data_IF_390531295813
#
_entry.id   IF_390531295813
#
_cell.length_a   1.000
_cell.length_b   1.000
_cell.length_c   1.000
_cell.angle_alpha   90.00
_cell.angle_beta   90.00
_cell.angle_gamma   90.00
#
_symmetry.space_group_name_H-M   'P 1'
#
loop_
_entity.id
_entity.type
_entity.pdbx_description
1 polymer ?
#
# COMPACT_ATOMS: atom_id res chain seq x y z
N UNK A 1 -55.99 40.63 35.05
CA UNK A 1 -54.44 40.80 34.72
C UNK A 1 -53.69 39.19 34.65
N UNK A 2 -54.00 38.05 35.86
CA UNK A 2 -53.64 36.79 35.93
C UNK A 2 -53.55 35.70 34.16
N UNK A 3 -54.06 36.21 33.45
CA UNK A 3 -53.54 34.94 31.90
C UNK A 3 -53.01 35.85 31.36
N UNK A 4 -52.45 37.08 31.31
CA UNK A 4 -51.60 38.05 30.01
C UNK A 4 -49.83 36.95 30.68
N UNK A 5 -49.60 37.01 31.88
CA UNK A 5 -48.61 37.07 32.67
C UNK A 5 -48.34 35.14 32.04
N UNK A 6 -49.02 34.41 31.81
CA UNK A 6 -48.95 32.72 31.79
C UNK A 6 -48.81 32.84 30.30
N UNK A 7 -48.73 33.78 29.10
CA UNK A 7 -48.82 33.94 27.69
C UNK A 7 -47.69 34.05 27.53
N UNK A 8 -47.24 34.78 28.30
CA UNK A 8 -45.65 35.64 27.89
C UNK A 8 -44.26 34.75 29.01
N UNK A 9 -44.94 33.94 30.18
CA UNK A 9 -43.87 32.95 30.53
C UNK A 9 -43.44 31.82 29.50
N UNK A 10 -45.01 31.29 28.97
CA UNK A 10 -44.86 30.13 27.96
C UNK A 10 -43.97 30.40 26.39
N UNK A 11 -44.19 31.75 25.73
CA UNK A 11 -42.83 32.43 25.10
C UNK A 11 -41.79 32.44 25.27
N UNK A 12 -41.19 32.87 26.29
CA UNK A 12 -40.07 33.55 26.77
C UNK A 12 -39.33 31.64 26.86
N UNK A 13 -40.15 30.23 27.52
CA UNK A 13 -39.78 29.25 27.45
C UNK A 13 -39.68 28.47 26.23
N UNK A 14 -40.29 28.96 25.78
CA UNK A 14 -40.26 28.37 23.87
C UNK A 14 -38.85 28.74 23.36
N UNK A 15 -39.01 30.27 23.03
CA UNK A 15 -37.79 30.60 22.99
C UNK A 15 -36.57 30.07 23.37
N UNK A 16 -36.18 30.10 24.80
CA UNK A 16 -34.98 29.29 25.08
C UNK A 16 -35.02 27.93 24.96
N UNK A 17 -35.77 27.31 25.36
CA UNK A 17 -35.79 25.84 24.31
C UNK A 17 -35.34 25.71 22.88
N UNK A 18 -35.98 26.97 22.00
CA UNK A 18 -35.64 26.66 20.81
C UNK A 18 -33.99 27.36 20.17
N UNK A 19 -33.57 28.21 21.64
CA UNK A 19 -32.17 28.45 21.63
C UNK A 19 -31.71 27.80 21.89
N UNK A 20 -31.66 26.24 22.99
CA UNK A 20 -30.82 25.32 23.33
C UNK A 20 -30.88 24.21 21.94
N UNK A 21 -31.50 23.78 21.00
CA UNK A 21 -31.44 22.89 20.60
C UNK A 21 -30.53 23.80 19.22
N UNK A 22 -30.86 24.93 18.99
CA UNK A 22 -29.90 25.83 18.34
C UNK A 22 -28.89 25.63 18.08
N UNK A 23 -28.14 26.09 19.72
CA UNK A 23 -26.78 25.65 19.86
C UNK A 23 -26.21 24.25 20.08
N UNK A 24 -27.26 23.11 20.14
CA UNK A 24 -26.73 21.75 20.39
C UNK A 24 -26.36 21.28 18.92
N UNK A 25 -26.99 22.05 17.69
CA UNK A 25 -26.72 21.89 16.27
C UNK A 25 -25.55 22.47 15.91
N UNK A 26 -24.75 23.45 16.55
CA UNK A 26 -23.36 24.33 16.12
C UNK A 26 -22.22 23.33 16.85
N UNK A 27 -22.33 22.31 16.67
CA UNK A 27 -21.15 21.47 17.24
C UNK A 27 -19.77 21.66 16.55
N UNK A 28 -19.01 22.71 17.18
CA UNK A 28 -17.50 22.80 15.49
C UNK A 28 -17.33 21.26 15.29
N UNK A 29 -16.86 21.09 14.45
CA UNK A 29 -16.46 19.64 13.69
C UNK A 29 -14.84 20.58 13.76
N UNK A 30 -14.42 19.72 14.89
CA UNK A 30 -13.03 20.08 15.21
C UNK A 30 -12.37 18.73 13.84
N UNK A 31 -12.00 19.56 12.78
CA UNK A 31 -10.81 18.35 12.00
C UNK A 31 -9.75 18.44 12.76
N UNK A 32 -9.33 17.52 13.11
CA UNK A 32 -8.27 17.23 12.97
C UNK A 32 -6.98 17.47 11.87
N UNK A 33 -6.37 18.44 12.42
CA UNK A 33 -4.77 19.01 11.74
C UNK A 33 -4.50 17.51 10.85
N UNK A 34 -4.20 17.57 9.48
CA UNK A 34 -3.89 16.40 8.96
C UNK A 34 -2.03 16.10 9.07
N UNK A 35 -1.41 15.26 9.02
CA UNK A 35 0.21 15.77 10.01
C UNK A 35 0.78 14.30 8.20
N UNK A 36 1.39 14.73 7.90
CA UNK A 36 2.10 14.18 6.61
C UNK A 36 3.21 12.93 7.03
N UNK A 37 2.89 11.94 6.82
CA UNK A 37 3.27 10.34 7.03
C UNK A 37 4.10 10.34 6.06
N UNK A 38 5.42 10.29 6.09
CA UNK A 38 6.49 8.93 4.62
C UNK A 38 6.43 7.49 4.96
N UNK A 39 6.17 6.94 3.96
CA UNK A 39 6.16 5.24 4.06
C UNK A 39 7.72 5.32 2.38
N UNK A 40 8.45 4.04 3.20
CA UNK A 40 8.97 3.15 1.90
C UNK A 40 8.31 1.82 1.86
N UNK A 41 8.04 1.79 1.03
CA UNK A 41 8.05 0.11 0.41
C UNK A 41 9.11 -0.47 -0.41
N UNK A 42 8.95 -1.58 -0.47
CA UNK A 42 10.19 -2.61 -0.96
C UNK A 42 9.16 -3.50 -1.28
N UNK A 43 8.90 -4.22 -2.72
CA UNK A 43 8.82 -5.55 -2.79
C UNK A 43 9.98 -6.43 -3.41
N UNK A 44 10.07 -7.53 -2.86
CA UNK A 44 11.39 -8.52 -2.85
C UNK A 44 10.99 -9.60 -3.77
N UNK A 45 11.86 -10.20 -3.95
CA UNK A 45 11.53 -11.47 -4.25
C UNK A 45 11.72 -12.48 -3.10
N UNK A 46 11.39 -13.39 -2.80
CA UNK A 46 11.51 -14.24 -1.47
C UNK A 46 12.87 -15.31 -1.98
N UNK A 47 13.51 -14.70 -0.80
CA UNK A 47 15.08 -15.54 -0.49
C UNK A 47 15.86 -14.91 -1.51
N UNK A 48 15.87 -13.59 -2.29
CA UNK A 48 16.55 -13.58 -3.12
C UNK A 48 16.40 -11.78 -3.01
N UNK A 49 16.75 -10.91 -3.96
CA UNK A 49 16.93 -8.96 -4.39
C UNK A 49 15.68 -8.67 -4.51
N UNK A 50 16.01 -7.28 -4.29
CA UNK A 50 14.89 -6.42 -4.23
C UNK A 50 14.58 -6.73 -6.01
N UNK A 51 12.93 -6.81 -6.31
CA UNK A 51 12.75 -6.48 -7.61
C UNK A 51 12.83 -5.08 -8.33
N UNK A 52 13.98 -4.58 -9.50
CA UNK A 52 14.20 -3.88 -9.84
C UNK A 52 13.48 -3.46 -11.32
N UNK A 53 13.71 -2.12 -12.05
CA UNK A 53 13.41 -1.60 -13.25
C UNK A 53 13.89 -2.61 -14.11
N UNK A 54 14.98 -3.75 -14.01
CA UNK A 54 15.34 -4.64 -15.49
C UNK A 54 14.51 -5.86 -15.21
N UNK A 55 13.79 -6.28 -14.42
CA UNK A 55 11.96 -6.86 -14.14
C UNK A 55 10.94 -6.19 -14.86
N UNK A 56 11.27 -4.92 -15.12
CA UNK A 56 9.88 -3.74 -15.06
C UNK A 56 9.59 -3.01 -13.84
N UNK A 57 9.78 -3.62 -12.18
CA UNK A 57 9.89 -2.97 -11.12
C UNK A 57 8.68 -3.42 -10.44
N UNK A 58 7.80 -3.20 -9.52
CA UNK A 58 6.42 -3.18 -8.85
C UNK A 58 5.34 -2.22 -9.07
N UNK A 59 4.53 -2.45 -9.01
CA UNK A 59 3.37 -1.61 -8.44
C UNK A 59 2.71 -1.74 -7.22
N UNK A 60 2.55 -0.58 -6.91
CA UNK A 60 2.21 -0.61 -5.44
C UNK A 60 1.14 0.62 -5.35
N UNK A 61 0.14 0.52 -4.46
CA UNK A 61 -1.01 0.88 -4.36
C UNK A 61 -1.33 0.82 -2.74
N UNK A 62 -1.47 2.12 -1.99
CA UNK A 62 -1.86 1.81 -0.75
C UNK A 62 -3.28 2.60 -0.01
N UNK A 63 -4.12 1.80 -0.08
CA UNK A 63 -5.30 2.53 0.19
C UNK A 63 -5.99 2.22 1.85
N UNK A 64 -6.70 3.13 2.36
CA UNK A 64 -7.53 3.00 3.38
C UNK A 64 -8.49 1.69 3.61
N UNK A 65 -8.33 1.15 4.68
CA UNK A 65 -9.03 -0.28 5.03
C UNK A 65 -10.94 -0.22 4.99
N UNK A 66 -11.23 1.05 5.84
CA UNK A 66 -12.19 1.29 6.46
C UNK A 66 -12.68 2.12 5.47
N UNK A 67 -12.40 3.04 4.34
CA UNK A 67 -12.95 4.11 3.35
C UNK A 67 -13.14 3.18 2.17
N UNK A 68 -11.95 2.59 2.08
CA UNK A 68 -11.65 1.72 0.55
C UNK A 68 -11.08 3.13 -0.62
N UNK A 69 -10.72 4.46 0.30
CA UNK A 69 -10.44 5.48 -0.51
C UNK A 69 -8.35 4.61 -0.90
N UNK A 70 -8.25 5.22 -1.94
CA UNK A 70 -6.81 5.04 -2.89
C UNK A 70 -5.70 6.00 -1.89
N UNK A 71 -5.27 6.14 -0.98
CA UNK A 71 -4.61 6.77 -0.66
C UNK A 71 -3.18 7.38 -1.33
N UNK A 72 -2.94 6.90 -1.74
CA UNK A 72 -1.23 6.62 -3.17
C UNK A 72 -1.51 5.43 -3.63
N UNK A 73 -0.39 5.64 -4.63
CA UNK A 73 0.02 4.77 -6.03
C UNK A 73 1.29 5.20 -6.50
N UNK A 74 1.76 4.00 -7.52
CA UNK A 74 2.73 4.18 -8.25
C UNK A 74 3.14 2.87 -8.32
N UNK A 75 5.05 3.22 -8.70
CA UNK A 75 5.99 2.01 -9.48
C UNK A 75 7.16 2.33 -8.18
N UNK A 76 7.09 1.05 -7.57
CA UNK A 76 8.96 0.65 -7.44
C UNK A 76 9.94 0.86 -8.25
N UNK A 77 10.56 1.91 -8.57
CA UNK A 77 11.77 1.70 -9.82
C UNK A 77 13.06 2.05 -9.13
N UNK A 78 13.82 1.33 -9.31
CA UNK A 78 15.82 1.32 -8.89
C UNK A 78 16.30 -0.12 -9.62
N UNK A 79 17.60 0.24 -9.02
CA UNK A 79 18.23 -1.88 -9.15
C UNK A 79 17.86 -2.42 -7.87
N UNK A 80 18.56 -3.92 -7.83
CA UNK A 80 18.44 -4.73 -7.06
C UNK A 80 18.94 -5.10 -6.16
N UNK A 81 19.84 -3.64 -5.55
CA UNK A 81 19.99 -3.34 -4.21
C UNK A 81 21.82 -4.75 -3.92
N UNK A 82 22.36 -4.32 -3.11
CA UNK A 82 24.10 -5.15 -3.09
C UNK A 82 23.13 -6.79 -2.79
N UNK A 83 23.10 -7.05 -3.67
CA UNK A 83 22.83 -8.38 -3.69
C UNK A 83 24.17 -9.38 -3.07
N UNK A 84 25.32 -8.95 -2.64
CA UNK A 84 26.41 -9.80 -1.85
C UNK A 84 25.63 -10.00 -0.63
N UNK A 85 25.44 -8.52 0.11
CA UNK A 85 24.30 -8.49 1.52
C UNK A 85 23.09 -9.18 1.87
N UNK A 86 22.36 -9.32 0.75
CA UNK A 86 20.72 -9.63 0.45
C UNK A 86 21.41 -10.93 0.78
N UNK A 87 22.01 -11.62 -0.13
CA UNK A 87 21.99 -13.25 -0.32
C UNK A 87 23.28 -14.10 0.33
N UNK A 88 24.56 -13.38 0.20
CA UNK A 88 25.79 -14.16 0.40
C UNK A 88 26.29 -14.11 2.14
N UNK A 89 25.20 -12.82 2.98
CA UNK A 89 25.89 -12.75 4.21
C UNK A 89 24.46 -12.93 5.00
N UNK A 90 24.70 -13.36 6.62
CA UNK A 90 24.31 -13.58 7.17
C UNK A 90 23.61 -12.31 7.82
N UNK A 91 21.81 -12.47 8.01
CA UNK A 91 21.51 -11.00 8.50
C UNK A 91 22.13 -10.83 9.75
N UNK A 92 21.98 -9.38 10.20
CA UNK A 92 21.88 -8.64 11.80
C UNK A 92 20.77 -8.14 11.75
N UNK A 93 20.32 -8.15 13.28
CA UNK A 93 19.56 -8.30 13.89
C UNK A 93 19.16 -6.26 13.92
N UNK A 94 18.57 -5.45 13.14
CA UNK A 94 18.43 -4.54 13.00
C UNK A 94 19.14 -3.47 11.86
N UNK A 95 20.01 -4.60 11.36
CA UNK A 95 20.60 -4.43 9.78
C UNK A 95 19.86 -3.84 8.80
N UNK A 96 19.57 -2.70 8.00
CA UNK A 96 19.04 -2.50 6.76
C UNK A 96 19.62 -3.49 5.65
N UNK A 97 19.49 -4.56 4.93
CA UNK A 97 19.74 -5.77 3.65
C UNK A 97 19.08 -4.86 2.50
N UNK A 98 17.61 -4.39 2.64
CA UNK A 98 17.30 -4.23 1.29
C UNK A 98 17.58 -2.26 0.45
N UNK A 99 17.35 -1.79 2.08
CA UNK A 99 17.68 -0.43 2.05
C UNK A 99 18.97 0.32 1.63
N UNK A 100 19.60 -0.71 0.75
CA UNK A 100 20.92 0.14 0.06
C UNK A 100 20.88 0.92 -1.09
N UNK A 101 22.26 1.42 -1.60
CA UNK A 101 22.00 2.78 -2.64
C UNK A 101 21.87 2.08 -3.81
N UNK A 102 20.74 2.55 -4.52
CA UNK A 102 20.46 2.47 -5.65
C UNK A 102 19.09 1.15 -5.03
N UNK A 103 19.11 0.57 -4.53
CA UNK A 103 17.74 -0.08 -4.14
C UNK A 103 16.69 0.23 -4.92
N UNK A 104 15.79 -0.44 -5.92
CA UNK A 104 14.35 -0.35 -5.95
C UNK A 104 13.31 -0.22 -4.32
N UNK A 105 12.83 0.67 -4.93
CA UNK A 105 11.74 1.14 -3.49
C UNK A 105 10.22 1.90 -4.11
N UNK A 106 9.36 2.33 -3.60
CA UNK A 106 8.43 3.11 -3.78
C UNK A 106 8.13 3.75 -2.61
N UNK A 107 8.04 5.20 -2.75
CA UNK A 107 8.12 6.13 -1.42
C UNK A 107 6.96 7.00 -1.87
N UNK A 108 6.21 7.00 -0.74
CA UNK A 108 5.02 8.28 -0.75
C UNK A 108 5.01 8.93 0.79
N UNK A 109 4.24 10.17 0.40
CA UNK A 109 3.60 11.38 1.55
C UNK A 109 2.36 11.33 2.14
N UNK A 110 1.67 10.47 2.76
CA UNK A 110 0.24 10.26 3.03
C UNK A 110 -0.06 11.57 4.64
N UNK A 111 -0.83 12.22 4.02
CA UNK A 111 -1.50 13.30 5.27
C UNK A 111 -2.46 12.65 6.21
N UNK A 112 -2.39 12.87 7.05
CA UNK A 112 -3.40 11.63 8.24
C UNK A 112 -3.99 12.51 9.47
N UNK A 113 -4.92 12.54 9.73
CA UNK A 113 -5.73 12.96 11.11
C UNK A 113 -5.69 12.30 11.73
N UNK A 114 -5.98 10.76 11.72
CA UNK A 114 -5.77 9.41 12.77
C UNK A 114 -4.92 8.79 12.68
N UNK A 115 -4.88 7.79 13.08
CA UNK A 115 -4.16 6.25 13.15
C UNK A 115 -5.26 5.87 12.24
N UNK A 116 -4.43 5.00 10.99
CA UNK A 116 -5.32 4.67 9.54
C UNK A 116 -4.98 3.50 9.60
N UNK A 117 -5.59 2.23 9.64
CA UNK A 117 -5.54 1.32 8.98
C UNK A 117 -5.21 1.31 7.18
N UNK A 118 -4.14 0.56 6.65
CA UNK A 118 -4.12 0.61 5.61
C UNK A 118 -3.83 -0.87 4.78
N UNK A 119 -3.93 -1.16 3.80
CA UNK A 119 -3.81 -2.20 2.76
C UNK A 119 -2.59 -1.76 2.01
N UNK A 120 -1.51 -2.51 1.52
CA UNK A 120 -0.72 -2.11 0.62
C UNK A 120 -0.80 -3.49 -0.06
N UNK A 121 -1.08 -3.07 -1.80
CA UNK A 121 -1.34 -3.87 -2.58
C UNK A 121 0.06 -3.54 -3.48
N UNK A 122 0.39 -5.23 -3.88
CA UNK A 122 1.82 -4.82 -4.80
C UNK A 122 1.57 -5.95 -6.09
N UNK A 123 2.30 -5.63 -7.42
CA UNK A 123 1.94 -6.19 -8.52
C UNK A 123 3.36 -6.49 -8.67
N UNK A 124 4.02 -7.80 -9.50
CA UNK A 124 5.16 -7.73 -10.02
C UNK A 124 5.42 -8.95 -10.42
N UNK A 125 6.24 -9.22 -11.56
CA UNK A 125 7.39 -8.41 -11.97
C UNK A 125 6.57 -7.63 -13.68
N UNK A 126 6.73 -6.14 -13.08
CA UNK A 126 5.90 -5.82 -14.20
C UNK A 126 6.05 -6.19 -16.13
N UNK A 127 7.42 -6.32 -16.37
CA UNK A 127 7.28 -6.86 -17.59
C UNK A 127 7.34 -8.12 -18.21
N UNK A 128 6.47 -8.84 -17.18
CA UNK A 128 6.40 -9.95 -17.68
C UNK A 128 4.91 -11.03 -17.09
N UNK A 129 3.91 -10.03 -17.74
CA UNK A 129 2.98 -10.28 -17.67
C UNK A 129 2.12 -11.94 -16.61
N UNK A 130 2.88 -13.03 -18.16
CA UNK A 130 2.77 -14.25 -17.58
C UNK A 130 2.87 -14.91 -15.80
N UNK A 131 3.93 -14.12 -15.03
CA UNK A 131 4.33 -14.41 -14.18
C UNK A 131 4.28 -13.18 -13.11
N UNK A 132 3.16 -12.31 -13.09
CA UNK A 132 2.94 -11.54 -12.27
C UNK A 132 2.03 -12.10 -11.63
N UNK A 133 2.53 -11.98 -9.87
CA UNK A 133 2.05 -12.36 -8.74
C UNK A 133 1.98 -10.91 -8.12
N UNK A 134 0.96 -11.14 -6.92
CA UNK A 134 0.41 -10.44 -6.26
C UNK A 134 0.86 -10.71 -4.80
N UNK A 135 1.17 -9.46 -4.12
CA UNK A 135 1.43 -9.06 -2.46
C UNK A 135 0.60 -8.39 -1.78
N UNK A 136 0.46 -8.93 -1.17
CA UNK A 136 -1.03 -7.99 0.25
C UNK A 136 -0.26 -7.85 1.69
N UNK A 137 0.31 -6.87 2.29
CA UNK A 137 0.22 -6.50 4.23
C UNK A 137 -0.39 -5.29 4.13
N UNK A 138 -1.15 -5.59 5.30
CA UNK A 138 -1.85 -4.75 6.29
C UNK A 138 -1.53 -3.94 7.21
N UNK A 139 -1.25 -2.61 7.42
CA UNK A 139 -0.62 -2.21 8.29
C UNK A 139 -1.40 -0.82 9.10
N UNK A 140 -0.99 -0.46 10.63
CA UNK A 140 -1.69 0.85 10.83
C UNK A 140 -0.39 2.10 10.72
N UNK A 141 -0.67 2.85 9.92
CA UNK A 141 -0.41 4.35 9.91
C UNK A 141 -0.32 4.94 11.25
N UNK A 142 0.29 5.86 11.44
CA UNK A 142 0.27 6.62 12.47
C UNK A 142 0.93 8.02 12.52
N UNK A 143 -0.37 9.16 12.58
CA UNK A 143 0.24 10.54 12.00
C UNK A 143 1.80 10.89 11.90
N UNK A 144 2.37 11.22 11.35
CA UNK A 144 3.74 11.72 11.74
C UNK A 144 5.02 10.52 11.93
N UNK A 145 4.52 9.51 12.38
CA UNK A 145 5.31 8.43 12.43
C UNK A 145 5.64 7.50 11.33
N UNK A 146 7.08 8.01 10.72
CA UNK A 146 7.31 7.60 9.24
C UNK A 146 7.98 6.21 9.49
N UNK A 147 7.51 5.64 8.38
CA UNK A 147 8.59 4.49 7.85
C UNK A 147 9.23 4.70 6.63
N UNK A 148 10.51 4.81 7.41
CA UNK A 148 11.88 4.75 6.14
C UNK A 148 12.74 3.65 6.43
N UNK A 149 13.79 3.98 5.91
CA UNK A 149 15.00 2.61 6.06
C UNK A 149 14.71 1.38 5.04
N UNK A 150 14.95 0.43 6.10
CA UNK A 150 14.11 -0.79 4.77
C UNK A 150 12.74 -0.81 4.80
N UNK A 151 11.79 0.34 5.04
CA UNK A 151 10.41 0.42 4.78
C UNK A 151 9.48 -0.91 5.26
N UNK A 152 8.18 -1.25 4.72
CA UNK A 152 7.45 -1.87 4.36
C UNK A 152 8.33 -2.85 3.58
N UNK A 153 8.13 -4.46 3.85
CA UNK A 153 9.01 -5.19 2.73
C UNK A 153 7.92 -6.11 2.47
N UNK A 154 7.51 -6.66 1.58
CA UNK A 154 6.44 -7.29 0.81
C UNK A 154 7.25 -8.24 0.23
N UNK A 155 7.10 -9.77 0.10
CA UNK A 155 7.94 -10.53 -0.53
C UNK A 155 6.70 -11.26 -1.36
N UNK A 156 7.44 -11.69 -2.66
CA UNK A 156 6.64 -12.14 -3.77
C UNK A 156 7.48 -13.58 -4.06
N UNK A 157 6.87 -14.85 -4.47
CA UNK A 157 7.51 -16.03 -5.04
C UNK A 157 8.48 -15.17 -6.52
N UNK A 158 9.80 -16.49 -6.39
CA UNK A 158 10.88 -15.77 -6.81
C UNK A 158 11.26 -15.97 -8.26
N UNK A 159 10.75 -16.47 -9.21
CA UNK A 159 10.74 -17.07 -10.31
C UNK A 159 9.76 -16.94 -11.44
N UNK A 160 10.28 -16.37 -12.62
CA UNK A 160 9.75 -16.12 -13.74
C UNK A 160 9.66 -17.50 -14.81
N UNK A 161 8.87 -17.75 -15.13
CA UNK A 161 8.68 -19.00 -15.90
C UNK A 161 8.57 -18.62 -17.07
N UNK A 162 9.00 -19.16 -18.19
CA UNK A 162 8.92 -18.63 -19.84
C UNK A 162 8.76 -20.06 -20.80
N UNK A 163 7.99 -20.22 -21.15
CA UNK A 163 7.97 -21.30 -22.07
C UNK A 163 8.25 -20.73 -23.44
N UNK A 164 8.61 -21.04 -23.97
CA UNK A 164 9.57 -21.24 -25.33
C UNK A 164 8.67 -22.13 -26.74
N UNK A 165 8.64 -22.74 -26.30
CA UNK A 165 8.37 -24.14 -27.18
C UNK A 165 7.57 -24.92 -26.01
N UNK A 166 5.78 -25.48 -26.65
CA UNK A 166 5.47 -24.50 -28.10
C UNK A 166 4.53 -23.20 -27.58
N UNK A 167 4.49 -22.85 -28.60
CA UNK A 167 4.21 -21.27 -28.80
C UNK A 167 2.80 -21.25 -28.70
N UNK A 168 2.16 -20.29 -27.66
CA UNK A 168 0.75 -19.81 -27.37
C UNK A 168 -0.33 -20.54 -28.56
N UNK A 169 0.07 -20.34 -29.57
CA UNK A 169 -0.90 -20.46 -30.96
C UNK A 169 -0.25 -21.54 -31.75
N UNK A 170 0.22 -22.52 -30.88
CA UNK A 170 0.88 -23.82 -31.76
C UNK A 170 -0.20 -24.59 -31.83
N UNK A 171 -0.47 -25.17 -33.37
CA UNK A 171 -1.80 -26.60 -32.99
C UNK A 171 -0.89 -27.61 -32.68
N UNK A 172 -1.16 -28.63 -31.35
CA UNK A 172 -0.93 -29.79 -31.40
C UNK A 172 -1.00 -30.70 -31.66
N UNK A 173 -0.81 -32.06 -32.59
CA UNK A 173 -1.34 -33.08 -32.97
C UNK A 173 -1.46 -33.85 -31.90
N UNK A 174 -2.92 -34.95 -31.89
CA UNK A 174 -2.87 -35.92 -31.29
C UNK A 174 -1.91 -37.12 -31.28
N UNK A 175 -0.87 -37.77 -30.34
CA UNK A 175 0.24 -38.86 -30.56
C UNK A 175 1.67 -38.41 -31.08
N UNK A 176 1.68 -37.15 -31.24
CA UNK A 176 3.25 -36.53 -31.30
C UNK A 176 3.99 -36.01 -30.18
N UNK A 177 5.13 -36.62 -30.14
CA UNK A 177 6.05 -36.07 -29.00
C UNK A 177 6.41 -34.87 -29.15
N UNK A 178 5.86 -34.19 -27.65
CA UNK A 178 6.01 -32.58 -27.43
C UNK A 178 7.28 -32.40 -26.85
N UNK A 179 8.27 -31.84 -26.98
CA UNK A 179 9.33 -31.19 -26.40
C UNK A 179 9.00 -29.68 -26.00
N UNK A 180 8.82 -29.64 -24.43
CA UNK A 180 8.24 -28.15 -24.26
C UNK A 180 9.95 -27.69 -23.79
N UNK A 181 9.78 -27.11 -24.37
CA UNK A 181 11.53 -25.53 -23.49
C UNK A 181 10.80 -24.45 -22.98
N UNK A 182 11.42 -24.43 -22.04
CA UNK A 182 11.00 -23.57 -21.06
C UNK A 182 12.30 -22.17 -20.59
N UNK A 183 12.33 -21.65 -20.69
CA UNK A 183 13.27 -20.31 -19.38
C UNK A 183 13.02 -20.56 -18.44
N UNK A 184 13.86 -20.37 -16.96
CA UNK A 184 13.57 -20.25 -15.92
C UNK A 184 14.68 -19.02 -15.36
N UNK A 185 13.73 -17.92 -14.86
CA UNK A 185 14.70 -16.93 -14.07
C UNK A 185 14.37 -15.94 -13.05
N UNK A 186 15.53 -16.03 -12.50
CA UNK A 186 15.41 -15.52 -10.98
C UNK A 186 14.87 -14.09 -11.41
N UNK A 187 14.00 -13.73 -10.40
CA UNK A 187 13.35 -12.26 -9.87
C UNK A 187 14.20 -11.04 -9.59
#
# INVERSE_FOLDING_TARGET
MRKQTKTISRLVLLFLVSAHILFLLTSPSFSAEKVPTKIIVRVVAKDSKVIGSGVGGAFVRIRNLETGEILTQGKQEGGTGDTERIMARPRQRGEIVYGTSGAAFFQAEISLDRPTQVEIYTEAPLAYPQSIQKGLKTLTLIPGKHILGEGVIIELDGLIVNILNPSPKEVLKKGEELTIKAEVRML
#
